data_IF_945226354245
#
_entry.id   IF_945226354245
#
_cell.length_a   1.000
_cell.length_b   1.000
_cell.length_c   1.000
_cell.angle_alpha   90.00
_cell.angle_beta   90.00
_cell.angle_gamma   90.00
#
_symmetry.space_group_name_H-M   'P 1'
#
loop_
_entity.id
_entity.type
_entity.pdbx_description
1 polymer ?
#
# COMPACT_ATOMS: atom_id res chain seq x y z
N UNK A 1 -12.24 8.42 -12.62
CA UNK A 1 -12.55 9.32 -10.97
C UNK A 1 -11.10 9.65 -11.33
N UNK A 2 -11.09 11.22 -11.26
CA UNK A 2 -9.89 11.80 -11.28
C UNK A 2 -8.90 12.13 -9.91
N UNK A 3 -7.75 12.22 -9.68
CA UNK A 3 -7.63 12.13 -8.36
C UNK A 3 -7.73 14.09 -7.81
N UNK A 4 -8.45 14.81 -8.70
CA UNK A 4 -8.41 16.17 -7.73
C UNK A 4 -9.61 16.48 -7.21
N UNK A 5 -10.70 15.45 -7.18
CA UNK A 5 -11.74 15.56 -5.87
C UNK A 5 -10.91 14.70 -4.93
N UNK A 6 -10.16 13.77 -4.61
CA UNK A 6 -9.63 13.22 -3.46
C UNK A 6 -9.25 14.44 -2.50
N UNK A 7 -9.49 14.68 -1.18
CA UNK A 7 -9.29 15.42 -0.29
C UNK A 7 -7.97 14.73 0.75
N UNK A 8 -8.09 13.46 0.71
CA UNK A 8 -7.21 12.69 1.23
C UNK A 8 -7.31 10.56 1.21
N UNK A 9 -6.19 10.07 1.21
CA UNK A 9 -6.73 8.65 1.38
C UNK A 9 -5.67 8.69 2.14
N UNK A 10 -6.46 7.71 3.39
CA UNK A 10 -5.66 7.14 4.86
C UNK A 10 -5.58 5.33 3.91
N UNK A 11 -4.11 5.00 4.37
CA UNK A 11 -3.95 3.51 4.11
C UNK A 11 -3.87 2.56 5.51
N UNK A 12 -4.38 1.72 5.70
CA UNK A 12 -4.33 0.95 6.50
C UNK A 12 -3.69 -0.87 6.06
N UNK A 13 -2.89 -1.53 6.86
CA UNK A 13 -2.71 -3.36 6.93
C UNK A 13 -3.34 -3.83 7.97
N UNK A 14 -3.75 -4.27 7.58
CA UNK A 14 -4.58 -5.42 8.84
C UNK A 14 -4.78 -4.33 9.67
N UNK A 15 -5.80 -3.36 8.87
CA UNK A 15 -6.66 -2.40 10.51
C UNK A 15 -5.64 -1.47 11.19
N UNK A 16 -4.18 -1.60 11.03
CA UNK A 16 -3.04 -0.65 11.01
C UNK A 16 -3.08 0.52 10.56
N UNK A 17 -2.99 2.29 10.96
CA UNK A 17 -2.67 2.83 9.78
C UNK A 17 -1.15 2.77 9.75
N UNK A 18 -0.83 2.83 8.11
CA UNK A 18 0.62 2.80 7.70
C UNK A 18 0.71 4.03 7.15
N UNK A 19 0.19 4.95 6.28
CA UNK A 19 -0.37 6.12 5.48
C UNK A 19 -0.89 6.90 5.95
N UNK A 20 -0.87 7.74 5.52
CA UNK A 20 -1.95 9.12 5.23
C UNK A 20 -1.33 10.44 3.91
N UNK A 21 -2.12 10.30 3.17
CA UNK A 21 -1.81 11.11 1.83
C UNK A 21 -2.89 12.22 1.12
N UNK A 22 -2.45 13.50 1.33
CA UNK A 22 -3.21 14.78 0.73
C UNK A 22 -3.38 15.15 -0.80
N UNK A 23 -1.90 14.84 -0.96
CA UNK A 23 -1.91 15.23 -2.37
C UNK A 23 -1.36 14.33 -3.21
N UNK A 24 -1.77 13.95 -4.31
CA UNK A 24 -1.49 13.36 -5.39
C UNK A 24 0.10 13.29 -6.23
N UNK A 25 0.70 12.58 -6.23
CA UNK A 25 0.17 10.73 -5.85
C UNK A 25 -0.16 10.05 -5.06
N UNK A 26 -1.22 9.43 -4.58
CA UNK A 26 -1.82 9.09 -3.89
C UNK A 26 -1.26 6.83 -3.76
N UNK A 27 0.35 7.64 -3.49
CA UNK A 27 1.10 6.03 -2.98
C UNK A 27 1.53 5.52 -1.26
N UNK A 28 1.52 3.99 -1.49
CA UNK A 28 2.15 3.41 -0.60
C UNK A 28 2.95 2.50 -0.79
N UNK A 29 4.09 2.30 -0.39
CA UNK A 29 5.06 1.15 -0.12
C UNK A 29 4.58 0.16 1.04
N UNK A 30 4.25 -1.14 0.74
CA UNK A 30 4.10 -1.98 1.89
C UNK A 30 4.93 -2.75 2.08
N UNK A 31 5.57 -3.12 3.16
CA UNK A 31 6.63 -4.33 3.14
C UNK A 31 5.94 -5.62 3.25
N UNK A 32 5.94 -6.46 2.07
CA UNK A 32 5.58 -7.58 2.07
C UNK A 32 6.11 -8.33 3.12
N UNK A 33 4.34 -8.44 4.08
CA UNK A 33 4.84 -9.54 5.50
C UNK A 33 4.50 -11.33 5.04
N UNK A 34 5.20 -11.83 5.48
CA UNK A 34 4.54 -13.60 5.07
C UNK A 34 2.83 -13.86 5.58
N UNK A 35 2.40 -14.16 5.17
CA UNK A 35 0.84 -14.53 5.32
C UNK A 35 -0.27 -14.13 4.53
N UNK A 36 -1.29 -14.19 5.18
CA UNK A 36 -2.69 -13.24 3.96
C UNK A 36 -2.66 -12.24 5.03
N UNK A 37 -2.92 -10.89 4.42
CA UNK A 37 -2.64 -9.35 4.66
C UNK A 37 -3.59 -8.51 3.58
N UNK A 38 -4.17 -7.47 4.29
CA UNK A 38 -5.63 -6.45 3.44
C UNK A 38 -4.77 -5.55 3.74
N UNK A 39 -4.66 -4.88 2.52
CA UNK A 39 -4.77 -3.10 2.60
C UNK A 39 -5.82 -2.40 1.84
N UNK A 40 -6.23 -1.78 3.08
CA UNK A 40 -7.40 -0.76 2.96
C UNK A 40 -7.10 0.86 2.80
N UNK A 41 -7.71 0.88 1.53
CA UNK A 41 -7.34 2.72 1.12
C UNK A 41 -8.68 3.19 1.18
N UNK A 42 -8.98 4.13 2.50
CA UNK A 42 -10.23 5.14 2.67
C UNK A 42 -9.92 6.59 2.14
N UNK A 43 -10.58 6.67 0.77
CA UNK A 43 -10.53 7.70 -0.05
C UNK A 43 -12.02 8.79 0.83
N UNK A 44 -11.33 9.75 1.00
CA UNK A 44 -12.52 10.88 1.64
C UNK A 44 -12.02 11.86 0.51
N UNK A 45 -13.31 12.57 -0.12
CA UNK A 45 -13.60 13.35 -1.17
C UNK A 45 -13.60 14.70 -0.70
N UNK A 46 -12.93 16.00 -1.52
CA UNK A 46 -13.54 17.35 -1.10
C UNK A 46 -14.29 18.02 -0.81
N UNK A 47 -15.37 17.31 -1.59
CA UNK A 47 -16.95 17.56 -1.47
C UNK A 47 -17.59 16.57 -0.88
N UNK A 48 -19.11 16.56 -0.49
CA UNK A 48 -20.04 16.05 -0.25
C UNK A 48 -20.49 13.88 -0.35
N UNK A 49 -19.14 13.54 -1.40
CA UNK A 49 -19.27 12.65 -1.30
C UNK A 49 -19.19 11.92 -0.51
N UNK A 50 -19.79 10.64 0.00
CA UNK A 50 -19.23 9.51 0.78
C UNK A 50 -17.75 9.17 0.97
N UNK A 51 -17.11 9.42 2.16
CA UNK A 51 -15.70 8.27 1.79
C UNK A 51 -15.72 6.62 1.58
N UNK A 52 -14.85 6.56 0.35
CA UNK A 52 -15.37 5.47 -0.52
C UNK A 52 -13.70 4.47 0.59
N UNK A 53 -14.28 2.79 0.74
CA UNK A 53 -13.02 2.36 1.09
C UNK A 53 -12.53 1.10 0.17
N UNK A 54 -11.28 1.22 -0.67
CA UNK A 54 -10.74 0.30 -1.87
C UNK A 54 -10.30 -1.00 -0.85
N UNK A 55 -10.41 -2.18 -0.87
CA UNK A 55 -9.51 -3.15 -0.28
C UNK A 55 -8.69 -3.86 -1.16
N UNK A 56 -7.67 -4.36 -1.12
CA UNK A 56 -6.71 -5.26 -1.76
C UNK A 56 -6.15 -6.04 -0.45
N UNK A 57 -6.27 -7.60 -1.00
CA UNK A 57 -6.10 -8.36 0.10
C UNK A 57 -4.55 -8.76 -0.91
N UNK A 58 -3.80 -9.40 -0.71
CA UNK A 58 -2.44 -10.03 -0.80
C UNK A 58 -1.61 -11.59 -0.22
N UNK A 59 -1.56 -11.96 -0.51
CA UNK A 59 -0.64 -13.28 -0.12
C UNK A 59 1.10 -13.52 -0.19
N UNK A 60 1.69 -13.36 0.70
CA UNK A 60 3.27 -13.84 0.52
C UNK A 60 3.61 -14.74 1.08
N UNK A 61 4.34 -15.88 0.17
CA UNK A 61 5.18 -17.23 1.04
C UNK A 61 5.92 -16.86 1.91
N UNK A 62 6.14 -17.23 2.94
CA UNK A 62 7.01 -16.94 4.11
C UNK A 62 8.42 -17.18 3.30
N UNK A 63 8.66 -18.73 2.55
CA UNK A 63 9.76 -18.76 1.66
C UNK A 63 10.15 -17.85 0.60
N UNK A 64 9.30 -17.16 -0.49
CA UNK A 64 9.50 -15.98 -0.74
C UNK A 64 9.76 -14.60 0.00
N UNK A 65 9.15 -14.48 0.76
CA UNK A 65 9.50 -12.96 1.77
C UNK A 65 11.11 -13.23 2.56
N UNK A 66 11.52 -14.63 2.86
CA UNK A 66 12.74 -15.06 3.38
C UNK A 66 14.16 -14.96 2.07
N UNK A 67 13.71 -15.29 0.92
CA UNK A 67 14.83 -15.18 0.21
C UNK A 67 15.87 -13.91 0.42
N UNK A 68 16.33 -13.71 0.35
CA UNK A 68 17.58 -12.54 0.08
C UNK A 68 17.69 -12.42 -1.10
N UNK A 69 17.52 -11.42 -2.03
CA UNK A 69 17.86 -10.92 -3.19
C UNK A 69 19.54 -11.54 -3.51
N UNK A 70 19.49 -12.56 -3.65
CA UNK A 70 20.79 -13.05 -4.38
C UNK A 70 21.09 -13.09 -5.60
N UNK A 71 20.84 -11.61 -6.28
CA UNK A 71 21.42 -11.73 -7.41
C UNK A 71 23.54 -11.60 -7.32
N UNK A 72 23.38 -11.98 -8.77
CA UNK A 72 25.30 -12.08 -8.22
C UNK A 72 25.75 -11.26 -8.55
N UNK A 73 26.31 -11.06 -7.15
CA UNK A 73 27.53 -9.26 -7.25
C UNK A 73 28.10 -9.67 -8.06
N UNK A 74 28.12 -8.49 -8.78
CA UNK A 74 29.87 -8.09 -10.04
C UNK A 74 30.58 -7.39 -8.92
N UNK A 75 31.68 -8.18 -8.27
CA UNK A 75 32.60 -7.73 -7.82
C UNK A 75 33.63 -7.73 -8.83
N UNK A 76 33.65 -6.27 -9.74
CA UNK A 76 34.98 -6.35 -10.29
C UNK A 76 36.10 -5.73 -9.68
N UNK A 77 37.15 -6.97 -9.71
CA UNK A 77 38.11 -6.90 -9.13
C UNK A 77 39.30 -5.54 -10.19
#
# INVERSE_FOLDING_TARGET
MTGRQIRRVVFRLDGRRIASRSGSPFRVWVQALAGRHEVTARVTFKDATRAKTLRLGYRACAAAVRHPRTGPSQFTG
#
